data_IF_566687324522
#
_entry.id   IF_566687324522
#
_cell.length_a   1.000
_cell.length_b   1.000
_cell.length_c   1.000
_cell.angle_alpha   90.00
_cell.angle_beta   90.00
_cell.angle_gamma   90.00
#
_symmetry.space_group_name_H-M   'P 1'
#
loop_
_entity.id
_entity.type
_entity.pdbx_description
1 polymer ?
#
# COMPACT_ATOMS: atom_id res chain seq x y z
N UNK A 1 -2.21 -8.29 6.79
CA UNK A 1 -2.62 -8.87 5.43
C UNK A 1 -1.91 -8.82 4.53
N UNK A 2 -1.69 -10.05 3.56
CA UNK A 2 -0.48 -9.77 2.59
C UNK A 2 -1.25 -9.76 1.15
N UNK A 3 -0.41 -8.65 0.42
CA UNK A 3 -0.56 -8.26 -0.93
C UNK A 3 0.43 -8.18 -1.64
N UNK A 4 0.38 -9.11 -3.17
CA UNK A 4 1.56 -9.26 -4.10
C UNK A 4 0.93 -8.22 -5.27
N UNK A 5 2.39 -8.23 -6.06
CA UNK A 5 2.18 -7.68 -7.63
C UNK A 5 2.29 -8.65 -8.36
N UNK A 6 2.66 -9.86 -8.17
CA UNK A 6 3.14 -10.85 -8.85
C UNK A 6 1.86 -11.87 -8.86
N UNK A 7 1.66 -12.47 -10.01
CA UNK A 7 0.81 -13.48 -10.60
C UNK A 7 1.51 -14.84 -10.06
N UNK A 8 0.58 -15.81 -9.74
CA UNK A 8 1.17 -17.11 -9.91
C UNK A 8 1.28 -17.81 -10.91
N UNK A 9 2.78 -18.41 -11.29
CA UNK A 9 3.01 -19.26 -12.27
C UNK A 9 3.48 -18.74 -13.27
N UNK A 10 2.94 -17.34 -13.74
CA UNK A 10 4.05 -16.16 -14.64
C UNK A 10 4.20 -15.15 -14.15
N UNK A 11 4.87 -14.05 -14.74
CA UNK A 11 5.01 -12.96 -14.51
C UNK A 11 4.65 -11.69 -15.07
N UNK A 12 3.25 -11.99 -14.57
CA UNK A 12 2.36 -10.68 -15.46
C UNK A 12 2.39 -9.46 -14.24
N UNK A 13 2.44 -8.16 -14.89
CA UNK A 13 1.86 -7.40 -13.46
C UNK A 13 1.01 -7.04 -12.97
N UNK A 14 0.62 -8.52 -12.28
CA UNK A 14 -0.32 -8.11 -11.62
C UNK A 14 -0.40 -7.36 -9.79
N UNK A 15 -1.32 -6.24 -10.07
CA UNK A 15 -0.72 -5.64 -8.75
C UNK A 15 -1.59 -5.68 -7.62
N UNK A 16 -1.37 -6.39 -6.42
CA UNK A 16 -2.51 -6.32 -5.63
C UNK A 16 -3.31 -5.06 -5.08
N UNK A 17 -3.92 -5.27 -4.84
CA UNK A 17 -4.80 -4.47 -3.86
C UNK A 17 -6.02 -4.64 -2.92
N UNK A 18 -6.17 -3.46 -1.22
CA UNK A 18 -6.82 -3.59 -0.93
C UNK A 18 -7.80 -2.37 -0.56
N UNK A 19 -8.78 -2.76 -1.03
CA UNK A 19 -9.94 -1.31 -1.25
C UNK A 19 -10.82 -1.82 0.31
N UNK A 20 -10.65 -0.63 0.97
CA UNK A 20 -11.76 -0.46 2.31
C UNK A 20 -12.87 -0.19 2.15
N UNK A 21 -13.90 -0.46 2.83
CA UNK A 21 -15.24 0.18 2.97
C UNK A 21 -15.47 1.73 3.08
N UNK A 22 -16.57 2.23 2.44
CA UNK A 22 -16.67 3.62 2.82
C UNK A 22 -16.89 4.19 4.27
N UNK A 23 -16.01 4.92 4.56
CA UNK A 23 -15.84 4.96 6.31
C UNK A 23 -17.25 6.00 6.99
N UNK A 24 -17.96 6.57 5.80
CA UNK A 24 -19.31 7.05 6.21
C UNK A 24 -19.37 8.08 7.16
N UNK A 25 -18.41 8.81 6.95
CA UNK A 25 -17.65 10.32 7.73
C UNK A 25 -17.34 11.13 6.67
N UNK A 26 -17.32 12.40 6.78
CA UNK A 26 -16.91 13.12 5.85
C UNK A 26 -16.30 14.30 6.81
N UNK A 27 -15.30 15.15 5.97
CA UNK A 27 -14.79 16.22 6.87
C UNK A 27 -12.92 15.88 6.68
N UNK A 28 -12.46 16.26 7.60
CA UNK A 28 -11.15 15.57 7.52
C UNK A 28 -10.86 14.46 8.77
N UNK A 29 -10.37 13.82 8.07
CA UNK A 29 -10.27 12.47 8.68
C UNK A 29 -8.93 11.99 8.85
N UNK A 30 -7.96 10.96 9.71
CA UNK A 30 -6.76 10.76 10.04
C UNK A 30 -6.90 9.58 10.03
N UNK A 31 -6.34 8.61 8.71
CA UNK A 31 -5.73 7.30 8.26
C UNK A 31 -4.36 7.27 8.72
N UNK A 32 -4.59 5.97 9.68
CA UNK A 32 -3.00 5.66 10.38
C UNK A 32 -3.13 4.34 9.88
N UNK A 33 -2.01 3.38 9.32
CA UNK A 33 -2.26 2.05 9.59
C UNK A 33 -0.41 1.51 9.61
N UNK A 34 -0.27 0.12 9.91
CA UNK A 34 0.92 -0.29 10.08
C UNK A 34 1.50 -1.23 8.33
N UNK A 35 2.48 -0.73 8.27
CA UNK A 35 2.81 -1.67 6.84
C UNK A 35 4.55 -2.24 6.82
N UNK A 36 4.59 -2.84 6.17
CA UNK A 36 6.08 -3.66 6.12
C UNK A 36 6.68 -3.86 4.54
N UNK A 37 7.41 -3.87 4.22
CA UNK A 37 8.24 -4.75 3.00
C UNK A 37 8.44 -5.84 3.01
N UNK A 38 7.99 -6.84 1.76
CA UNK A 38 8.47 -7.98 2.26
C UNK A 38 9.90 -7.93 1.54
N UNK A 39 10.52 -8.83 2.23
CA UNK A 39 12.04 -9.45 1.97
C UNK A 39 12.31 -11.21 1.76
N UNK A 40 12.75 -10.82 0.08
CA UNK A 40 12.55 -12.63 -0.04
C UNK A 40 14.22 -12.88 0.00
N UNK A 41 14.18 -13.64 1.19
CA UNK A 41 16.01 -13.78 1.69
C UNK A 41 16.38 -15.34 1.27
N UNK A 42 15.68 -15.82 0.78
CA UNK A 42 15.97 -17.23 0.23
C UNK A 42 16.35 -17.36 -1.12
N UNK A 43 15.80 -16.33 -1.90
CA UNK A 43 16.58 -16.18 -3.46
C UNK A 43 16.13 -16.65 -4.30
N UNK A 44 14.94 -17.35 -4.22
CA UNK A 44 14.82 -18.64 -5.08
C UNK A 44 13.43 -18.40 -5.80
N UNK A 45 12.37 -17.43 -5.41
CA UNK A 45 11.11 -16.90 -5.74
C UNK A 45 11.80 -16.71 -7.42
N UNK A 46 11.74 -16.54 -7.73
CA UNK A 46 11.55 -16.68 -9.32
C UNK A 46 12.33 -16.06 -9.92
N UNK A 47 13.17 -15.10 -9.71
CA UNK A 47 14.09 -14.66 -10.51
C UNK A 47 14.88 -14.16 -10.38
N UNK A 48 15.96 -14.84 -9.60
CA UNK A 48 16.95 -14.71 -9.39
C UNK A 48 17.28 -13.24 -8.24
N UNK A 49 18.47 -12.67 -8.86
CA UNK A 49 18.84 -11.20 -8.66
C UNK A 49 17.82 -10.75 -7.99
N UNK A 50 16.88 -10.11 -8.64
CA UNK A 50 16.16 -9.22 -7.91
C UNK A 50 15.06 -8.99 -6.80
N UNK A 51 15.55 -10.68 -6.22
CA UNK A 51 14.67 -11.07 -5.11
C UNK A 51 15.73 -11.08 -4.07
N UNK A 52 17.01 -10.77 -4.24
CA UNK A 52 18.45 -10.68 -3.29
C UNK A 52 18.00 -9.18 -3.21
N UNK A 53 17.74 -8.48 -3.87
CA UNK A 53 17.68 -6.90 -3.21
C UNK A 53 16.38 -6.36 -2.40
N UNK A 54 15.07 -7.64 -2.20
CA UNK A 54 14.33 -7.04 -1.69
C UNK A 54 13.47 -6.14 -2.60
N UNK A 55 12.14 -6.35 -2.19
CA UNK A 55 10.97 -5.45 -2.60
C UNK A 55 11.05 -3.82 -2.05
N UNK A 56 10.62 -3.39 -3.22
CA UNK A 56 9.92 -1.90 -3.03
C UNK A 56 9.08 -1.94 -1.48
N UNK A 57 10.31 -0.64 -0.83
CA UNK A 57 9.88 0.15 0.41
C UNK A 57 8.96 1.05 0.19
N UNK A 58 7.92 0.74 -0.34
CA UNK A 58 6.24 1.45 -0.79
C UNK A 58 5.47 1.21 -0.61
N UNK A 59 3.97 1.67 -0.57
CA UNK A 59 3.06 1.73 -0.69
C UNK A 59 1.51 2.93 -1.48
N UNK A 60 0.97 2.27 -2.30
CA UNK A 60 0.26 3.90 -2.89
C UNK A 60 -1.10 3.69 -2.25
N UNK A 61 -1.49 5.06 -1.59
CA UNK A 61 -2.82 5.24 -0.60
C UNK A 61 -3.76 6.35 -1.91
N UNK A 62 -4.55 5.32 -2.09
CA UNK A 62 -5.22 6.46 -2.88
C UNK A 62 -6.80 6.58 -2.55
N UNK A 63 -7.23 8.01 -2.22
CA UNK A 63 -8.63 8.11 -1.64
C UNK A 63 -9.52 8.08 -3.05
N UNK A 64 -10.92 7.39 -2.25
CA UNK A 64 -11.97 7.04 -3.34
C UNK A 64 -13.13 7.73 -3.12
N UNK A 65 -13.59 8.48 -4.07
CA UNK A 65 -15.22 9.08 -3.15
C UNK A 65 -15.23 9.95 -2.72
N UNK A 66 -14.09 10.62 -2.72
CA UNK A 66 -13.81 12.23 -2.65
C UNK A 66 -13.04 12.47 -1.39
N UNK A 67 -12.17 13.36 -1.55
CA UNK A 67 -11.26 13.50 -0.61
C UNK A 67 -9.69 13.58 -0.90
N UNK A 68 -8.70 14.70 -0.44
CA UNK A 68 -6.87 13.97 -0.78
C UNK A 68 -6.48 14.00 0.21
N UNK A 69 -5.32 13.31 -0.55
CA UNK A 69 -4.33 13.89 0.86
C UNK A 69 -2.94 14.23 0.43
N UNK A 70 -2.65 15.53 0.86
CA UNK A 70 -1.66 16.18 0.18
C UNK A 70 -2.13 16.98 -1.26
N UNK A 71 -3.27 17.43 -1.08
CA UNK A 71 -4.27 18.11 -2.28
C UNK A 71 -4.17 16.88 -3.47
N UNK A 72 -3.97 15.84 -3.32
CA UNK A 72 -3.86 14.72 -4.27
C UNK A 72 -4.64 13.60 -4.13
N UNK A 73 -4.94 12.75 -4.84
CA UNK A 73 -5.66 11.85 -4.91
C UNK A 73 -5.06 10.65 -4.51
N UNK A 74 -4.12 10.31 -4.60
CA UNK A 74 -2.76 9.52 -4.50
C UNK A 74 -1.72 9.79 -3.86
N UNK A 75 -1.33 9.08 -2.76
CA UNK A 75 0.19 9.56 -1.79
C UNK A 75 1.26 8.17 -2.26
N UNK A 76 2.48 8.33 -2.71
CA UNK A 76 3.28 7.13 -2.38
C UNK A 76 3.73 7.18 -0.97
N UNK A 77 3.87 6.05 -0.25
CA UNK A 77 3.99 6.35 1.27
C UNK A 77 5.25 5.13 0.78
N UNK A 78 6.83 5.42 1.31
CA UNK A 78 7.66 5.19 1.36
C UNK A 78 8.45 4.91 2.77
N UNK A 79 9.92 4.10 2.44
CA UNK A 79 10.30 3.82 4.50
C UNK A 79 9.91 2.81 4.66
N UNK A 80 9.05 2.06 4.18
CA UNK A 80 9.09 0.99 4.89
C UNK A 80 10.43 -0.01 5.02
N UNK A 81 9.61 -0.82 6.29
CA UNK A 81 10.99 -1.62 6.71
C UNK A 81 11.04 -2.94 6.21
N UNK A 82 11.94 -4.13 5.83
CA UNK A 82 11.58 -5.20 5.44
C UNK A 82 11.50 -5.89 7.39
N UNK A 83 12.19 -5.63 7.89
CA UNK A 83 12.37 -6.50 9.05
C UNK A 83 10.89 -6.18 10.78
N UNK A 84 10.22 -4.97 9.74
CA UNK A 84 9.17 -5.08 11.49
C UNK A 84 7.99 -4.14 10.83
N UNK A 85 6.68 -3.80 10.62
CA UNK A 85 6.03 -3.00 10.82
C UNK A 85 6.41 -1.48 10.98
N UNK A 86 5.67 -0.44 9.97
CA UNK A 86 5.89 1.12 10.27
C UNK A 86 4.92 1.65 10.56
N UNK A 87 4.07 2.14 11.54
CA UNK A 87 3.24 2.78 11.55
C UNK A 87 3.29 4.26 10.83
N UNK A 88 2.05 4.53 10.08
CA UNK A 88 1.92 5.36 9.23
C UNK A 88 0.61 6.20 9.37
N UNK A 89 0.49 7.68 9.57
CA UNK A 89 -0.50 8.52 9.61
C UNK A 89 -0.55 9.37 8.55
N UNK A 90 -1.88 9.86 7.64
CA UNK A 90 -2.04 10.35 7.12
C UNK A 90 -3.47 11.21 7.44
N UNK A 91 -3.14 12.52 6.62
CA UNK A 91 -4.03 13.08 6.68
C UNK A 91 -5.09 13.49 5.56
N UNK A 92 -6.80 12.79 5.52
CA UNK A 92 -7.85 12.87 4.69
C UNK A 92 -8.60 14.40 4.40
N UNK A 93 -8.17 15.39 3.78
CA UNK A 93 -9.07 16.27 4.02
C UNK A 93 -10.14 16.15 2.76
N UNK A 94 -11.44 17.01 2.85
CA UNK A 94 -12.53 16.97 2.13
C UNK A 94 -13.24 15.60 1.72
N UNK A 95 -13.10 14.81 3.01
CA UNK A 95 -13.83 13.41 2.84
C UNK A 95 -14.93 13.52 2.48
N UNK A 96 -16.17 12.54 1.96
CA UNK A 96 -17.30 12.48 1.98
C UNK A 96 -17.70 10.91 2.77
N UNK A 97 -19.01 11.09 2.67
CA UNK A 97 -19.95 9.69 3.40
C UNK A 97 -19.13 8.38 2.33
N UNK A 98 -19.04 8.81 1.04
CA UNK A 98 -18.54 8.03 0.15
C UNK A 98 -16.88 7.76 -0.07
N UNK A 99 -15.98 8.11 0.96
CA UNK A 99 -14.69 8.09 1.03
C UNK A 99 -13.76 6.89 1.36
N UNK A 100 -13.54 5.93 0.48
CA UNK A 100 -12.70 5.01 1.10
C UNK A 100 -11.60 4.73 0.55
N UNK A 101 -10.37 3.83 0.60
CA UNK A 101 -9.29 4.06 0.84
C UNK A 101 -8.76 2.51 -0.24
N UNK A 102 -8.03 2.93 -0.84
CA UNK A 102 -7.44 1.78 -2.05
C UNK A 102 -5.67 1.84 -1.46
N UNK A 103 -5.01 0.63 -0.92
CA UNK A 103 -3.77 0.54 -1.02
C UNK A 103 -3.08 -0.82 -2.53
N UNK A 104 -1.98 -0.29 -2.91
CA UNK A 104 -1.64 -0.99 -4.03
C UNK A 104 -0.32 -0.76 -4.24
N UNK A 105 0.15 -1.73 -4.96
CA UNK A 105 1.64 -1.43 -4.72
C UNK A 105 1.91 -0.12 -6.44
N UNK A 106 3.37 0.28 -5.72
CA UNK A 106 3.90 1.01 -6.90
C UNK A 106 4.28 0.16 -8.24
N UNK A 107 3.82 0.41 -9.24
CA UNK A 107 4.26 -0.24 -10.27
C UNK A 107 5.53 0.12 -11.09
N UNK A 108 6.40 -0.52 -11.02
CA UNK A 108 7.81 -0.32 -11.01
C UNK A 108 8.48 -1.62 -12.04
N UNK A 109 9.10 -1.33 -13.49
CA UNK A 109 9.61 -1.97 -13.74
C UNK A 109 10.72 -2.80 -13.69
N UNK A 110 10.80 -3.81 -13.40
CA UNK A 110 11.31 -4.98 -13.29
C UNK A 110 11.50 -5.03 -11.66
N UNK A 111 10.41 -4.60 -10.78
CA UNK A 111 11.03 -4.69 -9.63
C UNK A 111 9.26 -5.43 -8.82
N UNK A 112 10.20 -5.84 -7.43
CA UNK A 112 8.86 -6.49 -7.02
C UNK A 112 8.73 -5.22 -5.74
N UNK A 113 7.31 -5.39 -5.56
CA UNK A 113 6.42 -4.48 -4.85
C UNK A 113 5.54 -5.11 -3.77
N UNK A 114 6.22 -6.00 -3.16
CA UNK A 114 4.90 -6.63 -2.31
C UNK A 114 5.15 -5.90 -0.66
N UNK A 115 4.47 -6.31 0.07
CA UNK A 115 3.82 -5.37 1.26
C UNK A 115 3.10 -6.30 2.38
N UNK A 116 2.78 -5.97 3.36
CA UNK A 116 1.89 -6.49 4.10
C UNK A 116 1.41 -5.15 4.87
N UNK A 117 -0.03 -4.70 5.48
CA UNK A 117 -0.45 -3.73 6.07
C UNK A 117 -1.17 -4.51 7.07
N UNK A 118 -1.38 -3.64 7.75
CA UNK A 118 -2.42 -4.13 9.08
C UNK A 118 -2.92 -2.52 9.68
N UNK A 119 -3.74 -3.12 11.05
CA UNK A 119 -4.44 -1.89 11.78
C UNK A 119 -4.48 -1.28 10.53
N UNK A 120 -5.25 -1.21 9.85
CA UNK A 120 -5.81 -0.17 9.35
C UNK A 120 -7.30 0.89 10.09
N UNK A 121 -6.91 1.99 10.48
CA UNK A 121 -7.57 3.12 10.74
C UNK A 121 -8.30 3.77 10.81
N UNK A 122 -9.45 4.40 11.13
CA UNK A 122 -9.89 5.88 10.29
C UNK A 122 -10.32 6.85 11.90
N UNK A 123 -10.20 7.76 11.99
CA UNK A 123 -10.88 8.56 12.96
C UNK A 123 -10.64 9.74 12.42
N UNK A 124 -11.88 10.84 13.11
CA UNK A 124 -12.65 11.98 12.71
C UNK A 124 -11.98 12.73 13.41
#
# INVERSE_FOLDING_TARGET
VETQTVAQGSYTNNVGSLLTPAFGASGTLTLSFDAMAYKNTSGHANSGAKDLKGDLKSVVVEVIGGGTIDGASKKVVSGLYYTKFKRFTLTIDGATASTAVRFTSEPASGEFSRWFIDNICVTK
#
